data_IF_511035224213
#
_entry.id   IF_511035224213
#
_cell.length_a   1.000
_cell.length_b   1.000
_cell.length_c   1.000
_cell.angle_alpha   90.00
_cell.angle_beta   90.00
_cell.angle_gamma   90.00
#
_symmetry.space_group_name_H-M   'P 1'
#
loop_
_entity.id
_entity.type
_entity.pdbx_description
1 polymer ?
#
# COMPACT_ATOMS: atom_id res chain seq x y z
N UNK A 1 8.29 -46.93 45.37
CA UNK A 1 7.35 -46.55 44.43
C UNK A 1 7.63 -44.04 44.22
N UNK A 2 8.80 -44.31 43.50
CA UNK A 2 9.63 -43.43 43.40
C UNK A 2 8.57 -42.13 42.98
N UNK A 3 8.22 -40.94 43.43
CA UNK A 3 7.40 -39.83 42.69
C UNK A 3 8.98 -39.08 41.53
N UNK A 4 8.85 -39.15 40.53
CA UNK A 4 9.54 -38.49 39.08
C UNK A 4 9.41 -37.10 39.38
N UNK A 5 9.62 -36.14 40.35
CA UNK A 5 9.90 -34.61 40.72
C UNK A 5 9.27 -34.26 39.12
N UNK A 6 8.07 -33.31 38.76
CA UNK A 6 8.51 -32.82 37.42
C UNK A 6 9.06 -31.71 37.37
N UNK A 7 10.26 -31.43 36.55
CA UNK A 7 11.33 -30.56 36.17
C UNK A 7 10.28 -29.41 35.37
N UNK A 8 10.55 -28.41 36.15
CA UNK A 8 10.01 -27.37 35.33
C UNK A 8 10.83 -26.65 34.34
N UNK A 9 10.14 -26.78 33.10
CA UNK A 9 11.29 -26.04 31.81
C UNK A 9 10.51 -24.73 32.15
N UNK A 10 11.65 -24.05 31.83
CA UNK A 10 11.98 -22.91 31.55
C UNK A 10 11.16 -22.45 30.60
N UNK A 11 9.99 -21.58 30.38
CA UNK A 11 9.49 -20.53 29.43
C UNK A 11 10.77 -19.14 29.30
N UNK A 12 11.20 -19.94 28.47
CA UNK A 12 12.21 -18.76 28.06
C UNK A 12 11.84 -17.79 27.32
N UNK A 13 11.03 -16.86 27.17
CA UNK A 13 10.60 -16.01 26.27
C UNK A 13 11.37 -15.82 25.02
N UNK A 14 10.47 -15.85 23.84
CA UNK A 14 10.95 -16.05 22.53
C UNK A 14 12.10 -14.49 22.54
N UNK A 15 12.98 -14.96 21.84
CA UNK A 15 14.36 -13.74 21.83
C UNK A 15 13.65 -12.72 21.02
N UNK A 16 13.31 -11.66 21.52
CA UNK A 16 12.62 -10.88 20.84
C UNK A 16 12.84 -11.02 19.12
N UNK A 17 12.09 -11.44 18.65
CA UNK A 17 12.07 -11.68 17.39
C UNK A 17 12.24 -9.91 16.58
N UNK A 18 13.44 -9.67 15.75
CA UNK A 18 13.79 -8.37 15.37
C UNK A 18 12.23 -8.30 14.45
N UNK A 19 11.53 -7.72 14.44
CA UNK A 19 10.17 -7.43 13.76
C UNK A 19 10.05 -8.15 12.57
N UNK A 20 9.43 -9.74 12.23
CA UNK A 20 9.28 -9.91 11.39
C UNK A 20 8.32 -8.90 9.82
N UNK A 21 9.66 -8.82 9.21
CA UNK A 21 8.40 -7.78 8.02
C UNK A 21 8.20 -8.78 7.05
N UNK A 22 7.24 -9.08 7.09
CA UNK A 22 6.45 -9.59 6.10
C UNK A 22 6.37 -10.02 5.11
N UNK A 23 7.49 -10.01 4.17
CA UNK A 23 7.94 -10.13 2.97
C UNK A 23 7.01 -11.10 2.64
N UNK A 24 5.89 -10.22 0.97
CA UNK A 24 5.32 -10.85 -0.19
C UNK A 24 5.85 -10.67 -1.06
N UNK A 25 5.67 -11.86 -1.99
CA UNK A 25 5.80 -11.24 -3.53
C UNK A 25 4.49 -10.49 -4.20
N UNK A 26 4.89 -9.56 -4.96
CA UNK A 26 4.39 -8.46 -6.04
C UNK A 26 3.12 -10.10 -6.53
N UNK A 27 1.57 -9.53 -6.97
CA UNK A 27 1.12 -10.80 -7.86
C UNK A 27 1.34 -10.30 -9.47
N UNK A 28 1.96 -9.61 -9.77
CA UNK A 28 2.17 -9.37 -11.66
C UNK A 28 3.86 -9.67 -11.87
N UNK A 29 4.36 -9.24 -11.17
CA UNK A 29 5.93 -9.51 -11.33
C UNK A 29 7.07 -10.02 -10.28
N UNK A 30 6.20 -10.87 -9.36
CA UNK A 30 7.11 -11.32 -8.47
C UNK A 30 8.14 -11.00 -7.80
N UNK A 31 8.43 -9.15 -7.78
CA UNK A 31 9.39 -8.58 -7.13
C UNK A 31 9.09 -8.88 -5.42
N UNK A 32 10.31 -9.16 -4.63
CA UNK A 32 9.65 -8.67 -2.99
C UNK A 32 9.62 -7.50 -2.60
N UNK A 33 8.17 -7.41 -1.86
CA UNK A 33 7.85 -6.31 -1.43
C UNK A 33 7.68 -6.32 0.08
N UNK A 34 7.19 -5.88 0.62
CA UNK A 34 6.79 -5.28 2.27
C UNK A 34 5.48 -5.78 2.52
N UNK A 35 4.98 -6.46 3.13
CA UNK A 35 3.66 -7.08 3.16
C UNK A 35 2.98 -6.13 4.00
N UNK A 36 3.70 -5.23 4.83
CA UNK A 36 3.17 -4.51 6.08
C UNK A 36 2.39 -3.02 5.36
N UNK A 37 3.49 -2.83 3.66
CA UNK A 37 2.95 -1.61 2.84
C UNK A 37 2.70 -1.60 1.48
N UNK A 38 2.79 -3.16 1.47
CA UNK A 38 1.92 -3.54 -0.02
C UNK A 38 0.67 -3.35 -0.31
N UNK A 39 0.33 -2.53 -1.11
CA UNK A 39 -1.25 -1.83 -1.97
C UNK A 39 -1.63 -2.68 -2.52
N UNK A 40 -2.89 -3.66 -2.29
CA UNK A 40 -3.20 -4.26 -3.51
C UNK A 40 -2.24 -5.61 -3.77
N UNK A 41 -1.54 -5.93 -3.09
CA UNK A 41 -0.36 -6.99 -3.23
C UNK A 41 0.54 -7.02 -4.00
N UNK A 42 0.69 -5.50 -4.60
CA UNK A 42 1.62 -5.09 -6.03
C UNK A 42 2.81 -4.33 -5.47
N UNK A 43 3.41 -4.42 -6.31
CA UNK A 43 4.47 -3.22 -5.94
C UNK A 43 4.36 -1.63 -6.25
N UNK A 44 4.85 -1.05 -5.80
CA UNK A 44 4.67 0.56 -6.46
C UNK A 44 4.78 0.83 -8.03
N UNK A 45 5.38 -0.25 -8.81
CA UNK A 45 5.13 0.28 -10.48
C UNK A 45 4.49 -0.59 -10.88
N UNK A 46 4.08 -1.73 -10.35
CA UNK A 46 2.84 -2.30 -10.91
C UNK A 46 1.35 -1.86 -10.56
N UNK A 47 1.51 -1.11 -9.67
CA UNK A 47 0.65 -0.37 -8.82
C UNK A 47 0.49 0.81 -9.94
N UNK A 48 1.39 1.48 -10.21
CA UNK A 48 1.00 2.68 -10.52
C UNK A 48 1.12 2.35 -12.26
N UNK A 49 1.16 1.43 -13.03
CA UNK A 49 0.64 1.16 -14.23
C UNK A 49 -0.28 0.90 -14.32
N UNK A 50 -1.00 -0.31 -13.65
CA UNK A 50 -2.40 -0.61 -13.43
C UNK A 50 -3.79 -0.50 -12.76
N UNK A 51 -3.26 0.99 -11.69
CA UNK A 51 -4.85 1.73 -11.09
C UNK A 51 -4.32 3.15 -12.13
N UNK A 52 -5.52 3.63 -12.72
CA UNK A 52 -5.98 4.78 -13.37
C UNK A 52 -6.62 5.23 -12.20
N UNK A 53 -5.95 6.00 -11.49
CA UNK A 53 -7.14 7.19 -10.09
C UNK A 53 -7.79 8.11 -11.21
N UNK A 54 -7.54 8.56 -12.61
CA UNK A 54 -7.68 9.67 -13.25
C UNK A 54 -9.27 9.35 -14.26
N UNK A 55 -9.47 8.22 -13.81
CA UNK A 55 -10.97 7.44 -14.66
C UNK A 55 -11.86 8.60 -14.60
N UNK A 56 -12.41 8.61 -15.73
CA UNK A 56 -13.56 9.89 -15.71
C UNK A 56 -13.42 11.41 -15.74
N UNK A 57 -11.95 11.73 -15.32
CA UNK A 57 -11.57 12.62 -15.76
C UNK A 57 -11.59 13.53 -16.99
N UNK A 58 -12.47 14.20 -17.25
CA UNK A 58 -12.23 14.93 -18.52
C UNK A 58 -10.82 15.56 -18.78
N UNK A 59 -10.37 15.68 -20.05
CA UNK A 59 -8.74 15.69 -20.38
C UNK A 59 -9.01 17.42 -20.77
N UNK A 60 -10.02 17.31 -21.58
CA UNK A 60 -10.60 18.69 -22.32
C UNK A 60 -11.50 19.50 -21.95
N UNK A 61 -11.20 21.02 -21.49
CA UNK A 61 -12.55 21.52 -21.52
C UNK A 61 -12.49 22.88 -21.59
N UNK A 62 -14.02 23.57 -22.32
CA UNK A 62 -14.14 24.69 -23.38
C UNK A 62 -13.70 26.19 -21.74
N UNK A 63 -13.06 27.01 -22.01
CA UNK A 63 -13.01 27.92 -21.28
C UNK A 63 -13.50 29.13 -22.12
N UNK A 64 -14.45 29.74 -21.54
CA UNK A 64 -15.19 31.07 -22.04
C UNK A 64 -14.15 32.13 -21.90
N UNK A 65 -14.24 33.30 -22.68
CA UNK A 65 -13.18 34.56 -22.27
C UNK A 65 -14.33 35.84 -22.99
N UNK A 66 -14.30 36.50 -22.16
CA UNK A 66 -14.86 37.72 -22.88
C UNK A 66 -13.47 39.19 -23.27
N UNK A 67 -13.69 39.30 -24.48
CA UNK A 67 -12.27 39.98 -25.00
C UNK A 67 -12.72 41.71 -24.53
N UNK A 68 -13.79 42.59 -23.95
CA UNK A 68 -14.11 43.88 -23.98
C UNK A 68 -13.28 43.54 -22.31
N UNK A 69 -13.75 42.58 -21.08
CA UNK A 69 -13.49 42.75 -19.95
C UNK A 69 -12.39 42.20 -19.54
N UNK A 70 -11.46 41.22 -20.07
CA UNK A 70 -10.79 40.85 -19.89
C UNK A 70 -10.92 39.52 -19.18
N UNK A 71 -11.64 38.75 -19.15
CA UNK A 71 -12.62 38.17 -17.68
C UNK A 71 -12.49 36.97 -18.46
N UNK A 72 -12.89 35.74 -16.96
CA UNK A 72 -13.48 34.25 -17.20
C UNK A 72 -15.03 34.48 -17.05
N UNK A 73 -15.31 33.17 -17.41
CA UNK A 73 -16.73 32.89 -17.30
C UNK A 73 -16.59 31.57 -16.22
N UNK A 74 -16.43 31.74 -14.94
CA UNK A 74 -16.47 30.46 -14.49
C UNK A 74 -18.30 30.78 -13.64
N UNK A 75 -19.06 29.76 -13.21
CA UNK A 75 -20.11 29.06 -13.21
C UNK A 75 -20.10 28.47 -11.57
N UNK A 76 -20.78 29.32 -10.41
CA UNK A 76 -20.51 28.84 -9.15
C UNK A 76 -21.96 27.85 -9.48
#
# INVERSE_FOLDING_TARGET
MSMDIDTPMPIAAPAQTQGVTATILCADCGAPIDGMTAIDAKCYDCFKLTKDISQGIQREATLHFCRDCDRWLQRE
#
